data_IF_032990499786
#
_entry.id   IF_032990499786
#
_cell.length_a   1.000
_cell.length_b   1.000
_cell.length_c   1.000
_cell.angle_alpha   90.00
_cell.angle_beta   90.00
_cell.angle_gamma   90.00
#
_symmetry.space_group_name_H-M   'P 1'
#
loop_
_entity.id
_entity.type
_entity.pdbx_description
1 polymer ?
#
# COMPACT_ATOMS: atom_id res chain seq x y z
N UNK A 1 -5.01 -19.06 -14.50
CA UNK A 1 -4.78 -17.42 -14.79
C UNK A 1 -5.10 -17.03 -15.87
N UNK A 2 -5.25 -16.92 -17.10
CA UNK A 2 -5.56 -16.80 -18.23
C UNK A 2 -7.63 -16.78 -17.98
N UNK A 3 -7.88 -18.24 -17.72
CA UNK A 3 -9.57 -17.83 -17.54
C UNK A 3 -9.89 -17.03 -16.20
N UNK A 4 -9.52 -17.17 -15.36
CA UNK A 4 -9.21 -16.20 -14.10
C UNK A 4 -10.17 -14.34 -15.04
N UNK A 5 -9.01 -14.29 -15.80
CA UNK A 5 -9.05 -12.94 -16.24
C UNK A 5 -9.90 -12.52 -17.37
N UNK A 6 -10.52 -13.64 -17.80
CA UNK A 6 -11.49 -13.83 -18.68
C UNK A 6 -12.90 -14.25 -18.26
N UNK A 7 -13.08 -14.51 -17.08
CA UNK A 7 -14.35 -14.63 -16.52
C UNK A 7 -14.32 -13.94 -15.27
N UNK A 8 -13.27 -13.11 -14.57
CA UNK A 8 -14.32 -12.29 -13.75
C UNK A 8 -13.38 -10.73 -14.11
N UNK A 9 -12.83 -10.45 -15.03
CA UNK A 9 -12.04 -8.93 -15.20
C UNK A 9 -12.58 -7.97 -16.29
N UNK A 10 -12.07 -9.17 -17.38
CA UNK A 10 -12.49 -8.55 -18.73
C UNK A 10 -14.27 -8.46 -19.35
N UNK A 11 -14.92 -9.10 -18.31
CA UNK A 11 -16.59 -9.14 -18.94
C UNK A 11 -17.28 -8.33 -17.97
N UNK A 12 -16.04 -7.78 -16.98
CA UNK A 12 -16.93 -6.15 -16.03
C UNK A 12 -16.66 -4.89 -16.80
N UNK A 13 -18.23 -4.30 -16.41
CA UNK A 13 -18.82 -3.02 -17.57
C UNK A 13 -17.72 -2.13 -17.42
N UNK A 14 -16.93 -1.92 -15.90
CA UNK A 14 -16.34 -0.81 -16.05
C UNK A 14 -14.83 -0.98 -17.01
N UNK A 15 -14.44 -2.23 -16.83
CA UNK A 15 -12.90 -2.72 -17.55
C UNK A 15 -13.76 -2.70 -18.90
N UNK A 16 -14.51 -3.53 -19.38
CA UNK A 16 -14.99 -3.31 -20.98
C UNK A 16 -14.96 -2.02 -21.55
N UNK A 17 -16.02 -0.72 -20.12
CA UNK A 17 -16.36 0.48 -20.73
C UNK A 17 -14.77 1.34 -21.20
N UNK A 18 -14.01 1.16 -20.01
CA UNK A 18 -12.76 2.00 -20.42
C UNK A 18 -11.90 1.58 -21.26
N UNK A 19 -11.46 0.21 -21.33
CA UNK A 19 -10.92 -0.65 -22.40
C UNK A 19 -11.00 -0.23 -23.86
N UNK A 20 -12.36 -0.45 -24.00
CA UNK A 20 -13.17 0.22 -25.24
C UNK A 20 -12.83 0.97 -25.98
N UNK A 21 -13.09 2.69 -24.30
CA UNK A 21 -12.84 4.13 -24.82
C UNK A 21 -11.55 4.42 -24.94
N UNK A 22 -9.86 3.98 -24.32
CA UNK A 22 -9.13 4.26 -24.45
C UNK A 22 -8.25 3.50 -25.17
N UNK A 23 -8.38 2.20 -25.35
CA UNK A 23 -7.78 1.27 -26.40
C UNK A 23 -8.19 0.36 -27.59
N UNK A 24 -7.57 -0.20 -28.43
CA UNK A 24 -7.68 -1.66 -29.61
C UNK A 24 -7.57 -2.45 -28.45
N UNK A 25 -8.29 -3.31 -28.14
CA UNK A 25 -7.86 -4.57 -27.72
C UNK A 25 -8.30 -5.61 -28.60
N UNK A 26 -6.97 -6.65 -28.39
CA UNK A 26 -6.44 -7.45 -29.28
C UNK A 26 -6.19 -8.69 -28.35
N UNK A 27 -6.61 -10.22 -28.33
CA UNK A 27 -6.58 -11.78 -27.95
C UNK A 27 -5.81 -11.85 -28.73
N UNK A 28 -4.43 -12.84 -28.45
CA UNK A 28 -3.53 -13.24 -29.37
C UNK A 28 -3.20 -14.91 -28.78
N UNK A 29 -3.47 -15.59 -29.47
CA UNK A 29 -3.13 -17.41 -28.92
C UNK A 29 -2.21 -18.08 -29.31
N UNK A 30 -1.43 -18.00 -28.41
CA UNK A 30 -0.27 -18.15 -28.57
C UNK A 30 0.43 -19.47 -29.02
N UNK A 31 -1.04 -20.24 -28.80
CA UNK A 31 -0.68 -22.05 -29.24
C UNK A 31 -0.69 -22.10 -30.76
N UNK A 32 -1.48 -21.19 -31.26
CA UNK A 32 -1.94 -21.02 -32.74
C UNK A 32 -0.94 -21.03 -33.66
N UNK A 33 -0.35 -21.64 -35.13
CA UNK A 33 0.55 -21.37 -35.68
C UNK A 33 0.51 -19.82 -36.30
N UNK A 34 1.29 -19.43 -37.15
CA UNK A 34 1.31 -18.34 -37.76
C UNK A 34 1.97 -17.27 -37.66
N UNK A 35 0.89 -15.74 -37.42
CA UNK A 35 1.71 -14.26 -36.84
C UNK A 35 1.04 -14.46 -35.58
N UNK A 36 0.65 -15.48 -34.70
CA UNK A 36 0.10 -15.04 -33.24
C UNK A 36 1.34 -15.68 -32.88
N UNK A 37 1.97 -16.56 -32.99
CA UNK A 37 3.23 -17.36 -32.44
C UNK A 37 4.23 -16.74 -32.65
N UNK A 38 4.48 -16.13 -33.85
CA UNK A 38 5.80 -15.19 -34.50
C UNK A 38 5.71 -14.15 -33.58
N UNK A 39 4.53 -13.51 -33.14
CA UNK A 39 4.13 -12.24 -32.31
C UNK A 39 4.41 -12.22 -30.82
N UNK A 40 4.11 -13.65 -30.16
CA UNK A 40 4.86 -14.32 -29.36
C UNK A 40 5.94 -14.58 -28.55
N UNK A 41 6.77 -14.72 -30.10
CA UNK A 41 8.31 -15.36 -29.70
C UNK A 41 8.91 -13.52 -29.68
N UNK A 42 8.12 -12.61 -30.76
CA UNK A 42 8.76 -11.14 -30.78
C UNK A 42 8.95 -10.60 -29.98
N UNK A 43 7.69 -11.09 -28.59
CA UNK A 43 7.80 -9.81 -27.74
C UNK A 43 7.72 -10.92 -26.45
N UNK A 44 8.81 -12.08 -26.80
CA UNK A 44 9.35 -12.77 -25.57
C UNK A 44 7.79 -13.37 -24.43
N UNK A 45 7.15 -13.34 -24.88
CA UNK A 45 6.17 -13.83 -24.11
C UNK A 45 6.01 -15.65 -23.29
N UNK A 46 6.83 -15.78 -22.54
CA UNK A 46 7.17 -16.80 -22.06
C UNK A 46 5.87 -17.44 -20.56
N UNK A 47 5.17 -16.39 -20.24
CA UNK A 47 4.29 -16.54 -18.98
C UNK A 47 3.08 -16.22 -19.20
N UNK A 48 1.81 -16.80 -19.43
CA UNK A 48 0.49 -16.19 -19.34
C UNK A 48 -0.55 -16.18 -17.73
N UNK A 49 -1.47 -15.14 -18.64
CA UNK A 49 -1.32 -14.16 -19.03
C UNK A 49 -0.35 -13.33 -19.04
N UNK A 50 -0.12 -12.90 -20.83
CA UNK A 50 1.11 -11.30 -20.64
C UNK A 50 -0.11 -10.17 -21.82
N UNK A 51 -0.20 -9.54 -20.95
CA UNK A 51 -0.35 -8.29 -21.22
C UNK A 51 0.28 -6.95 -21.79
N UNK A 52 0.45 -6.55 -23.04
CA UNK A 52 1.34 -6.03 -23.75
C UNK A 52 0.64 -4.52 -24.02
N UNK A 53 0.77 -3.24 -23.51
CA UNK A 53 0.63 -2.25 -24.20
C UNK A 53 0.90 -1.83 -25.24
N UNK A 54 1.00 -1.17 -25.87
CA UNK A 54 1.32 -0.10 -27.34
C UNK A 54 1.38 1.08 -27.16
N UNK A 55 1.76 2.22 -27.24
CA UNK A 55 1.38 3.04 -27.94
C UNK A 55 1.48 3.42 -29.44
N UNK A 56 1.13 4.65 -30.25
CA UNK A 56 0.32 4.57 -31.13
C UNK A 56 1.36 4.21 -32.70
N UNK A 57 2.67 4.44 -31.80
CA UNK A 57 3.95 4.39 -32.95
C UNK A 57 4.34 2.68 -32.67
N UNK A 58 3.71 1.75 -32.02
CA UNK A 58 3.83 0.34 -31.97
C UNK A 58 4.55 0.17 -30.91
N UNK A 59 5.36 1.52 -30.35
CA UNK A 59 6.47 0.77 -29.49
C UNK A 59 5.87 0.65 -27.95
N UNK A 60 5.91 -1.04 -27.49
CA UNK A 60 5.40 -1.01 -26.09
C UNK A 60 5.93 -0.01 -24.79
N UNK A 61 4.65 0.59 -24.33
CA UNK A 61 4.32 1.34 -23.18
C UNK A 61 4.60 0.48 -22.34
N UNK A 62 3.58 -0.86 -22.25
CA UNK A 62 4.05 -1.24 -20.64
C UNK A 62 3.56 -2.69 -20.77
N UNK A 63 4.29 -3.74 -19.35
CA UNK A 63 3.93 -5.18 -20.43
C UNK A 63 3.34 -5.67 -18.54
N UNK A 64 2.53 -6.12 -18.32
CA UNK A 64 2.18 -6.92 -17.15
C UNK A 64 2.01 -8.28 -17.68
N UNK A 65 2.68 -9.30 -16.24
CA UNK A 65 2.83 -10.49 -16.47
C UNK A 65 2.00 -11.33 -15.64
N UNK A 66 1.40 -12.09 -15.89
CA UNK A 66 0.53 -13.01 -14.81
C UNK A 66 -0.85 -12.20 -14.48
N UNK A 67 -2.00 -12.76 -13.86
CA UNK A 67 -3.22 -12.31 -13.88
C UNK A 67 -3.15 -11.40 -13.10
N UNK A 68 -4.09 -10.37 -12.92
CA UNK A 68 -4.73 -9.49 -12.10
C UNK A 68 -6.13 -9.29 -11.31
N UNK A 69 -6.18 -8.37 -10.28
CA UNK A 69 -7.36 -8.50 -9.65
C UNK A 69 -7.63 -7.00 -11.46
N UNK A 70 -8.96 -7.16 -10.82
CA UNK A 70 -9.91 -5.93 -11.39
C UNK A 70 -9.21 -4.71 -11.47
N UNK A 71 -9.03 -3.77 -10.37
CA UNK A 71 -8.53 -2.71 -9.79
C UNK A 71 -6.94 -2.70 -10.52
N UNK A 72 -5.80 -3.47 -10.16
CA UNK A 72 -4.58 -3.33 -9.91
C UNK A 72 -4.46 -3.21 -12.42
N UNK A 73 -5.39 -3.81 -12.34
CA UNK A 73 -5.48 -3.63 -14.14
C UNK A 73 -6.03 -2.82 -14.70
N UNK A 74 -7.05 -2.21 -14.39
CA UNK A 74 -7.58 -0.69 -14.39
C UNK A 74 -6.25 0.12 -14.23
N UNK A 75 -5.83 0.46 -12.81
CA UNK A 75 -4.97 1.31 -12.69
C UNK A 75 -3.66 1.08 -13.64
N UNK A 76 -3.31 0.03 -14.08
CA UNK A 76 -2.21 0.01 -14.85
C UNK A 76 -2.73 0.85 -16.23
N UNK A 77 -3.82 0.25 -16.59
CA UNK A 77 -4.10 0.70 -17.65
C UNK A 77 -4.43 2.52 -17.66
N UNK A 78 -5.02 2.84 -16.79
CA UNK A 78 -4.86 4.02 -16.72
C UNK A 78 -3.56 4.76 -16.45
N UNK A 79 -2.70 4.46 -16.15
CA UNK A 79 -0.99 4.57 -16.08
C UNK A 79 -0.61 4.89 -17.33
N UNK A 80 -1.24 3.89 -18.04
CA UNK A 80 -0.31 3.82 -19.50
C UNK A 80 -1.55 5.00 -20.63
N UNK A 81 -2.35 5.28 -20.42
CA UNK A 81 -3.36 6.07 -21.48
C UNK A 81 -3.20 7.47 -20.35
N UNK A 82 -1.94 7.48 -19.60
CA UNK A 82 -2.22 9.15 -18.77
C UNK A 82 -2.84 9.75 -17.93
N UNK A 83 -3.95 9.02 -17.93
CA UNK A 83 -5.30 9.19 -16.84
C UNK A 83 -4.40 9.13 -14.96
N UNK A 84 -3.82 8.22 -15.15
CA UNK A 84 -2.68 8.47 -13.31
C UNK A 84 -1.55 8.45 -14.01
N UNK A 85 -0.72 8.99 -12.40
CA UNK A 85 0.55 8.95 -12.56
C UNK A 85 1.18 7.66 -12.10
N UNK A 86 2.01 7.54 -12.91
CA UNK A 86 2.76 5.95 -12.27
C UNK A 86 3.36 6.55 -10.99
N UNK A 87 3.95 5.46 -10.08
CA UNK A 87 4.03 5.42 -8.27
C UNK A 87 5.28 6.09 -8.62
N UNK A 88 6.48 5.92 -9.05
CA UNK A 88 7.23 6.80 -9.45
C UNK A 88 7.18 8.28 -9.51
N UNK A 89 6.46 8.68 -10.29
CA UNK A 89 5.68 10.04 -10.61
C UNK A 89 5.37 10.95 -9.16
N UNK A 90 4.21 9.98 -9.09
CA UNK A 90 3.15 10.29 -8.22
C UNK A 90 4.69 10.71 -6.93
N UNK A 91 5.03 10.07 -6.53
CA UNK A 91 5.90 9.87 -5.08
C UNK A 91 7.37 11.17 -5.63
N UNK A 92 7.68 11.30 -6.75
CA UNK A 92 8.23 12.81 -7.15
C UNK A 92 7.34 14.08 -6.93
N UNK A 93 6.61 14.19 -7.42
CA UNK A 93 5.37 15.07 -7.21
C UNK A 93 4.86 15.18 -5.59
N UNK A 94 4.83 14.35 -5.17
CA UNK A 94 4.61 14.36 -3.56
C UNK A 94 5.91 14.83 -2.76
N UNK A 95 7.18 14.58 -2.92
CA UNK A 95 8.18 15.36 -2.63
C UNK A 95 8.40 16.18 -2.90
N UNK A 96 8.45 17.12 -4.32
CA UNK A 96 8.58 18.15 -4.92
C UNK A 96 7.26 19.04 -4.02
N UNK A 97 6.11 18.85 -3.91
CA UNK A 97 4.86 19.94 -3.57
C UNK A 97 4.89 19.83 -2.57
N UNK A 98 5.30 18.39 -1.15
CA UNK A 98 5.22 17.93 0.20
C UNK A 98 3.70 18.30 0.30
N UNK A 99 2.70 17.95 -0.51
CA UNK A 99 1.34 17.78 -0.32
C UNK A 99 1.00 16.85 -0.01
N UNK A 100 0.34 16.61 1.19
CA UNK A 100 0.03 15.68 2.05
C UNK A 100 -1.10 15.00 1.44
N UNK A 101 -1.85 15.16 0.58
CA UNK A 101 -2.66 14.19 -0.33
C UNK A 101 -1.70 13.19 -0.81
N UNK A 102 -1.36 13.73 -1.56
CA UNK A 102 -0.03 13.16 -2.65
C UNK A 102 0.46 12.13 -1.78
N UNK A 103 1.03 12.57 -0.61
CA UNK A 103 2.36 11.52 -0.29
C UNK A 103 1.26 10.74 0.85
N UNK A 104 0.41 10.76 0.99
CA UNK A 104 -1.36 9.91 1.61
C UNK A 104 -1.15 8.72 0.45
N UNK A 105 -0.95 9.16 -0.76
CA UNK A 105 -1.50 8.15 -1.76
C UNK A 105 -0.76 7.96 -2.37
N UNK A 106 0.90 7.97 -2.36
CA UNK A 106 1.65 7.14 -2.04
C UNK A 106 1.89 6.31 -0.86
N UNK A 107 1.91 6.66 0.02
CA UNK A 107 1.93 5.64 1.31
C UNK A 107 1.24 4.61 1.11
N UNK A 108 0.06 4.73 0.70
CA UNK A 108 -1.06 3.95 0.24
C UNK A 108 -1.31 3.03 -0.23
N UNK A 109 -0.38 3.06 -1.99
CA UNK A 109 -0.06 2.36 -2.61
C UNK A 109 1.47 1.93 -2.46
N UNK A 110 2.53 1.88 -1.61
CA UNK A 110 3.83 1.51 -1.67
C UNK A 110 3.72 0.01 -0.93
N UNK A 111 3.05 -0.14 -0.28
CA UNK A 111 3.00 -1.72 0.39
C UNK A 111 3.07 -2.76 -0.84
N UNK A 112 1.92 -2.23 -2.38
CA UNK A 112 1.79 -3.35 -3.02
C UNK A 112 2.58 -3.00 -4.33
N UNK A 113 3.18 -1.54 -4.25
CA UNK A 113 3.73 -1.03 -5.61
C UNK A 113 4.96 -2.00 -4.88
N UNK A 114 5.70 -1.42 -3.75
CA UNK A 114 7.04 -2.04 -3.52
C UNK A 114 7.35 -3.52 -3.40
N UNK A 115 6.28 -3.97 -2.58
CA UNK A 115 6.15 -5.50 -2.47
C UNK A 115 6.07 -6.38 -3.68
N UNK A 116 5.80 -5.87 -4.74
CA UNK A 116 6.11 -6.24 -6.09
C UNK A 116 7.99 -6.54 -6.59
N UNK A 117 8.67 -5.49 -6.03
CA UNK A 117 10.05 -5.14 -6.80
C UNK A 117 10.80 -6.08 -5.67
N UNK A 118 12.17 -6.39 -5.88
CA UNK A 118 12.77 -7.47 -5.86
C UNK A 118 14.36 -6.76 -5.62
N UNK A 119 15.75 -7.10 -5.28
CA UNK A 119 17.00 -6.67 -5.16
C UNK A 119 17.04 -5.66 -4.84
N UNK A 120 18.04 -4.64 -5.04
CA UNK A 120 18.58 -3.22 -5.00
C UNK A 120 17.44 -2.12 -5.45
N UNK A 121 16.25 -2.87 -5.53
CA UNK A 121 14.90 -1.61 -6.52
C UNK A 121 14.75 -1.63 -5.14
N UNK A 122 14.13 -2.89 -4.84
CA UNK A 122 13.13 -2.89 -3.46
C UNK A 122 13.51 -2.52 -2.19
N UNK A 123 14.83 -2.44 -2.28
CA UNK A 123 15.51 -1.44 -0.97
C UNK A 123 15.86 0.00 -0.68
N UNK A 124 15.85 0.56 -2.32
CA UNK A 124 16.01 1.62 -2.69
C UNK A 124 14.61 2.33 -2.14
N UNK A 125 13.72 1.69 -2.78
CA UNK A 125 12.24 2.15 -2.39
C UNK A 125 11.78 1.88 -1.00
N UNK A 126 12.15 0.93 -0.71
CA UNK A 126 11.61 0.89 1.01
C UNK A 126 12.60 2.23 1.90
N UNK A 127 13.73 2.52 1.64
CA UNK A 127 14.43 3.76 2.46
C UNK A 127 13.56 5.12 1.78
N UNK A 128 13.19 5.17 0.44
CA UNK A 128 12.26 6.40 -0.03
C UNK A 128 11.19 6.34 0.97
N UNK A 129 10.09 5.28 0.72
CA UNK A 129 8.78 5.39 1.75
C UNK A 129 8.98 5.59 3.39
N UNK A 130 10.16 5.16 3.61
CA UNK A 130 10.29 5.32 5.40
C UNK A 130 10.49 6.75 5.72
N UNK A 131 11.20 7.66 4.59
CA UNK A 131 11.60 8.89 4.74
C UNK A 131 10.60 9.92 4.62
N UNK A 132 9.31 9.60 3.97
CA UNK A 132 8.26 9.83 2.99
C UNK A 132 7.57 9.79 4.45
N UNK A 133 7.29 8.59 5.07
CA UNK A 133 6.56 8.62 5.87
C UNK A 133 6.39 9.30 7.24
N UNK A 134 7.91 9.44 7.58
CA UNK A 134 8.93 9.85 8.51
C UNK A 134 8.17 11.73 8.41
N UNK A 135 7.95 12.38 7.06
CA UNK A 135 8.19 13.56 6.59
C UNK A 135 6.44 14.02 6.55
N UNK A 136 5.87 12.93 6.42
CA UNK A 136 3.97 12.95 6.17
C UNK A 136 3.77 12.86 7.55
N UNK A 137 4.10 12.26 8.53
CA UNK A 137 3.61 11.52 9.58
C UNK A 137 3.95 12.96 10.55
N UNK A 138 5.04 13.71 10.57
CA UNK A 138 5.27 14.75 11.18
C UNK A 138 4.92 16.14 10.79
N UNK A 139 4.57 16.06 9.54
CA UNK A 139 3.47 17.50 8.68
C UNK A 139 1.92 17.03 9.31
N UNK A 140 1.26 16.11 9.36
CA UNK A 140 -0.27 15.64 9.05
C UNK A 140 -0.42 15.31 10.68
N UNK A 141 0.62 15.03 11.76
CA UNK A 141 0.07 14.81 13.35
C UNK A 141 -0.71 16.41 13.70
N UNK A 142 -1.88 15.90 14.27
CA UNK A 142 -2.63 16.69 14.89
C UNK A 142 -4.19 16.13 14.48
N UNK A 143 -4.88 16.72 14.86
CA UNK A 143 -7.01 16.33 14.88
C UNK A 143 -6.66 15.60 13.60
N UNK A 144 -6.52 16.09 12.31
CA UNK A 144 -6.95 15.75 11.24
C UNK A 144 -6.33 14.35 10.94
N UNK A 145 -5.00 13.91 11.79
CA UNK A 145 -4.57 12.36 11.98
C UNK A 145 -5.16 11.72 12.42
N UNK A 146 -6.45 11.78 13.32
CA UNK A 146 -7.11 10.88 13.73
C UNK A 146 -8.66 9.96 12.92
N UNK A 147 -7.82 9.21 11.67
CA UNK A 147 -8.85 8.70 10.67
C UNK A 147 -8.54 7.29 10.44
N UNK A 148 -9.37 6.80 9.66
CA UNK A 148 -8.82 5.16 9.11
C UNK A 148 -7.42 5.31 7.98
N UNK A 149 -7.09 5.97 7.22
CA UNK A 149 -6.11 5.96 6.33
C UNK A 149 -5.16 6.04 7.05
N UNK A 150 -4.91 7.16 8.08
CA UNK A 150 -3.85 7.33 8.91
C UNK A 150 -3.04 6.18 9.38
N UNK A 151 -4.11 5.82 10.16
CA UNK A 151 -4.19 4.62 10.91
C UNK A 151 -3.62 3.51 10.55
N UNK A 152 -4.07 3.52 9.21
CA UNK A 152 -3.53 2.29 8.15
C UNK A 152 -1.99 2.46 7.54
N UNK A 153 -1.58 3.28 7.76
CA UNK A 153 -0.53 4.05 7.32
C UNK A 153 0.47 3.97 8.16
N UNK A 154 0.24 4.19 9.36
CA UNK A 154 1.06 3.64 10.63
C UNK A 154 1.14 2.50 11.11
N UNK A 155 0.41 1.66 10.95
CA UNK A 155 0.32 0.28 11.06
C UNK A 155 1.20 -0.42 10.13
N UNK A 156 1.32 0.34 8.84
CA UNK A 156 2.11 -0.40 7.61
C UNK A 156 3.55 0.00 7.88
N UNK A 157 3.88 1.75 8.36
CA UNK A 157 5.18 1.94 8.32
C UNK A 157 6.27 2.16 9.34
N UNK A 158 5.43 2.89 10.58
CA UNK A 158 5.61 2.75 11.61
C UNK A 158 6.39 1.66 12.06
N UNK A 159 7.37 1.84 13.28
CA UNK A 159 8.97 0.61 13.76
C UNK A 159 8.26 0.48 15.12
N UNK A 160 7.53 -0.53 15.49
CA UNK A 160 6.61 -0.71 16.67
C UNK A 160 7.84 -0.72 17.71
N UNK A 161 9.33 -0.94 17.65
CA UNK A 161 9.78 -0.67 18.62
C UNK A 161 11.13 0.00 19.05
N UNK A 162 10.49 1.20 18.80
CA UNK A 162 11.42 2.50 18.98
C UNK A 162 11.06 3.49 20.10
N UNK A 163 11.42 3.14 21.03
CA UNK A 163 11.00 3.95 22.49
C UNK A 163 10.86 5.34 22.39
N UNK A 164 10.02 5.86 22.78
CA UNK A 164 9.34 7.35 22.56
C UNK A 164 8.82 7.75 21.78
N UNK A 165 8.54 7.38 20.44
CA UNK A 165 7.74 7.37 18.89
C UNK A 165 7.27 8.59 19.00
N UNK A 166 7.29 9.65 18.59
CA UNK A 166 6.15 10.43 18.45
C UNK A 166 5.31 10.24 17.72
N UNK A 167 5.03 9.16 17.10
CA UNK A 167 3.26 8.96 16.58
C UNK A 167 3.08 7.92 17.36
N UNK A 168 3.65 7.16 17.73
CA UNK A 168 3.01 6.15 18.96
C UNK A 168 2.58 7.24 20.10
N UNK A 169 3.39 7.58 20.50
CA UNK A 169 3.30 9.03 22.05
C UNK A 169 1.79 9.66 21.85
N UNK A 170 1.78 10.47 20.49
CA UNK A 170 0.22 11.21 19.91
C UNK A 170 -0.90 10.09 19.94
N UNK A 171 -0.37 8.60 19.71
CA UNK A 171 -1.57 7.89 19.36
C UNK A 171 -2.20 7.77 20.74
N UNK A 172 -0.89 7.57 22.05
CA UNK A 172 -1.39 7.16 23.13
C UNK A 172 -1.97 8.68 23.90
N UNK A 173 -1.66 9.26 23.48
CA UNK A 173 -2.19 10.99 24.16
C UNK A 173 -3.79 10.81 23.84
N UNK A 174 -4.57 10.12 22.36
CA UNK A 174 -5.55 10.68 22.01
C UNK A 174 -6.18 9.31 21.76
N UNK A 175 -5.73 8.40 22.88
CA UNK A 175 -6.21 7.32 22.54
C UNK A 175 -7.62 6.59 22.68
N UNK A 176 -8.32 7.41 23.49
CA UNK A 176 -9.81 7.48 23.49
C UNK A 176 -10.76 8.13 22.43
N UNK A 177 -9.82 8.96 21.98
CA UNK A 177 -10.80 9.59 20.75
C UNK A 177 -10.43 8.63 19.44
N UNK A 178 -9.19 7.99 19.21
CA UNK A 178 -8.76 7.08 18.38
C UNK A 178 -10.02 6.03 18.66
N UNK A 179 -10.18 5.07 19.58
CA UNK A 179 -11.02 4.07 19.92
C UNK A 179 -12.24 4.32 19.56
N UNK A 180 -12.65 5.66 19.91
CA UNK A 180 -14.13 6.07 19.73
C UNK A 180 -14.66 6.13 18.51
N UNK A 181 -13.87 6.64 17.28
CA UNK A 181 -13.55 6.94 16.10
C UNK A 181 -13.55 5.77 15.27
N UNK A 182 -12.78 4.49 15.37
CA UNK A 182 -12.08 3.70 15.17
C UNK A 182 -11.99 2.67 15.44
N UNK A 183 -12.91 1.99 16.79
CA UNK A 183 -12.74 0.69 17.39
C UNK A 183 -11.41 0.62 17.77
N UNK A 184 -11.28 -1.19 18.23
CA UNK A 184 -10.77 -1.38 18.83
C UNK A 184 -8.99 -1.35 18.29
N UNK A 185 -8.51 -0.87 16.83
CA UNK A 185 -7.19 -1.12 15.84
C UNK A 185 -6.63 -0.33 16.81
N UNK A 186 -6.80 0.80 16.88
CA UNK A 186 -5.50 1.79 17.47
C UNK A 186 -5.25 0.90 19.27
N UNK A 187 -6.01 0.54 20.11
CA UNK A 187 -6.03 -0.36 20.98
C UNK A 187 -4.66 -1.16 20.96
N UNK A 188 -5.11 -2.03 19.94
CA UNK A 188 -4.76 -3.35 19.74
C UNK A 188 -3.21 -2.58 19.23
N UNK A 189 -2.70 -1.92 18.32
CA UNK A 189 -1.65 -1.35 17.74
C UNK A 189 -0.52 -0.86 18.84
N UNK A 190 -1.16 -0.18 19.83
CA UNK A 190 -0.37 0.37 20.96
C UNK A 190 -0.09 -0.67 21.91
N UNK A 191 -1.13 -1.77 22.27
CA UNK A 191 -0.45 -2.95 22.87
C UNK A 191 0.65 -3.76 22.13
N UNK A 192 0.92 -3.98 20.70
CA UNK A 192 1.82 -4.25 20.26
C UNK A 192 3.22 -3.70 20.00
N UNK A 193 2.76 -2.21 20.28
CA UNK A 193 4.24 -1.21 20.54
C UNK A 193 4.45 -0.93 21.37
N UNK A 194 3.92 -1.53 22.92
CA UNK A 194 4.18 -1.49 24.22
C UNK A 194 5.08 -2.81 24.33
N UNK A 195 4.32 -3.63 24.19
CA UNK A 195 5.25 -4.99 23.90
C UNK A 195 6.64 -5.24 23.33
N UNK A 196 6.65 -4.31 22.34
CA UNK A 196 7.47 -4.47 21.40
C UNK A 196 8.78 -3.63 22.16
N UNK A 197 8.63 -2.58 22.51
CA UNK A 197 9.51 -2.01 23.54
C UNK A 197 9.89 -2.36 24.75
N UNK A 198 9.06 -3.33 25.71
CA UNK A 198 9.39 -3.79 26.74
C UNK A 198 10.32 -4.81 26.28
N UNK A 199 9.77 -5.59 25.62
CA UNK A 199 10.93 -6.24 25.38
C UNK A 199 12.06 -6.23 24.86
N UNK A 200 12.42 -4.96 24.24
CA UNK A 200 13.53 -4.83 23.54
C UNK A 200 14.41 -3.86 25.33
N UNK A 201 14.04 -3.36 25.72
CA UNK A 201 14.27 -2.69 26.84
C UNK A 201 14.89 -3.71 27.48
N UNK A 202 14.49 -4.47 28.06
CA UNK A 202 14.46 -5.74 29.06
C UNK A 202 15.97 -6.71 28.73
N UNK A 203 15.66 -6.77 27.49
CA UNK A 203 16.69 -7.46 26.85
C UNK A 203 18.01 -7.08 26.87
N UNK A 204 18.09 -5.22 26.95
CA UNK A 204 19.08 -4.48 27.00
C UNK A 204 19.04 -4.27 28.57
N UNK A 205 18.55 -4.75 29.50
CA UNK A 205 18.52 -4.87 30.96
C UNK A 205 18.33 -3.33 31.58
N UNK A 206 17.30 -2.15 30.93
CA UNK A 206 17.05 -1.41 31.33
C UNK A 206 15.97 -1.28 31.72
N UNK A 207 15.91 -0.84 32.91
CA UNK A 207 14.10 -0.07 33.61
C UNK A 207 12.93 0.48 33.10
N UNK A 208 13.57 1.29 32.38
CA UNK A 208 12.66 1.73 31.42
C UNK A 208 11.22 1.08 30.93
N UNK A 209 11.88 -0.14 30.86
CA UNK A 209 10.49 -0.79 30.49
C UNK A 209 9.21 -0.74 31.14
N UNK A 210 9.70 -0.55 32.92
CA UNK A 210 8.04 -0.08 33.61
C UNK A 210 7.06 0.44 32.87
N UNK A 211 7.94 1.36 32.59
CA UNK A 211 6.87 2.81 31.96
C UNK A 211 6.18 2.36 30.82
N UNK A 212 6.37 1.56 29.64
CA UNK A 212 5.65 0.80 28.97
C UNK A 212 4.61 -0.32 29.16
N UNK A 213 5.28 -1.25 30.22
CA UNK A 213 4.82 -2.02 30.75
C UNK A 213 2.90 -1.69 31.60
N UNK A 214 3.01 -0.27 32.29
CA UNK A 214 2.23 -0.16 33.27
C UNK A 214 1.39 0.52 31.90
N UNK A 215 1.88 1.46 31.14
CA UNK A 215 0.99 1.88 29.77
C UNK A 215 0.14 0.54 29.07
N UNK A 216 0.23 -0.83 28.87
CA UNK A 216 -0.13 -2.21 28.35
C UNK A 216 -1.52 -2.04 29.30
N UNK A 217 -1.07 -2.31 30.34
CA UNK A 217 -2.49 -2.62 31.08
C UNK A 217 -3.76 -1.48 31.40
N UNK A 218 -2.88 0.17 31.57
CA UNK A 218 -3.87 1.05 31.19
C UNK A 218 -4.63 0.81 29.79
N UNK A 219 -3.87 0.81 28.59
CA UNK A 219 -4.25 0.96 27.62
C UNK A 219 -5.51 -0.38 26.92
N UNK A 220 -5.39 -1.71 28.08
CA UNK A 220 -6.30 -2.55 28.00
C UNK A 220 -7.47 -2.37 28.91
N UNK A 221 -7.59 -1.61 29.68
CA UNK A 221 -8.51 -1.42 30.41
C UNK A 221 -9.19 0.02 30.11
N UNK A 222 -8.70 0.56 29.14
CA UNK A 222 -9.47 2.07 28.27
C UNK A 222 -10.58 1.08 27.00
N UNK A 223 -9.53 -0.09 26.33
CA UNK A 223 -10.45 -0.96 25.15
C UNK A 223 -11.05 -1.44 25.80
N UNK A 224 -11.21 -2.18 27.03
CA UNK A 224 -12.30 -2.82 27.55
C UNK A 224 -13.46 -1.77 27.89
N UNK A 225 -13.15 -0.59 28.21
CA UNK A 225 -14.19 0.00 28.87
C UNK A 225 -15.07 0.91 27.68
N UNK A 226 -14.47 1.12 26.31
CA UNK A 226 -14.86 1.59 24.73
C UNK A 226 -15.46 0.32 23.82
N UNK A 227 -15.09 -0.90 24.45
CA UNK A 227 -16.13 -1.94 23.58
C UNK A 227 -17.57 -2.04 24.54
N UNK A 228 -18.49 -2.58 23.36
CA UNK A 228 -19.88 -2.33 23.81
C UNK A 228 -19.98 -4.00 24.68
N UNK A 229 -20.65 -3.80 26.05
CA UNK A 229 -20.65 -4.77 26.97
C UNK A 229 -21.71 -5.59 25.59
N UNK A 230 -20.89 -6.72 25.41
CA UNK A 230 -22.11 -7.76 24.40
C UNK A 230 -23.04 -7.87 25.64
N UNK A 231 -24.29 -8.21 24.44
CA UNK A 231 -25.60 -8.45 24.91
C UNK A 231 -25.18 -10.21 24.75
#
# INVERSE_FOLDING_TARGET
PCKQMTEKVFVDEEVGKFMNDKFICMQVDVEKAGWQKETAEKFNVTVLPTLIFFKPDATVASRLVGAREKADFLNSAKVVCGERLSFDKLYDRAKSKKDLADMQLVLKQAPEEVGGMQGMEAQKWIVRIDKLYAEYAKMKMGPDFINKEDLQIVQAFNKKNVKDDAVMEFIAKNLETYMNKLGEAPGILMVEYNNAVVGQLAKAGKDEYKKYLERINGDLETAYAIMPTGT
#
